data_IF_042078133929
#
_entry.id   IF_042078133929
#
_cell.length_a   1.000
_cell.length_b   1.000
_cell.length_c   1.000
_cell.angle_alpha   90.00
_cell.angle_beta   90.00
_cell.angle_gamma   90.00
#
_symmetry.space_group_name_H-M   'P 1'
#
loop_
_entity.id
_entity.type
_entity.pdbx_description
1 polymer ?
#
# COMPACT_ATOMS: atom_id res chain seq x y z
N UNK A 1 -71.20 63.32 -35.83
CA UNK A 1 -71.63 62.09 -36.45
C UNK A 1 -69.95 61.59 -36.59
N UNK A 2 -69.44 60.34 -36.23
CA UNK A 2 -69.66 59.43 -35.44
C UNK A 2 -68.36 58.64 -35.15
N UNK A 3 -66.99 58.80 -34.03
CA UNK A 3 -66.73 57.54 -33.46
C UNK A 3 -64.63 57.42 -35.04
N UNK A 4 -64.14 56.95 -33.96
CA UNK A 4 -63.74 56.16 -32.83
C UNK A 4 -62.27 56.18 -31.97
N UNK A 5 -62.31 55.12 -31.18
CA UNK A 5 -61.58 54.77 -30.09
C UNK A 5 -61.94 54.53 -28.47
N UNK A 6 -62.41 53.67 -28.31
CA UNK A 6 -61.93 52.25 -27.95
C UNK A 6 -60.48 52.04 -26.76
N UNK A 7 -60.92 51.83 -25.58
CA UNK A 7 -60.20 51.38 -24.69
C UNK A 7 -60.67 51.07 -24.20
N UNK A 8 -60.56 49.55 -24.52
CA UNK A 8 -61.10 48.16 -23.42
C UNK A 8 -60.10 48.13 -22.52
N UNK A 9 -61.09 48.16 -20.78
CA UNK A 9 -59.74 48.04 -20.11
C UNK A 9 -59.66 47.16 -19.59
N UNK A 10 -58.34 46.03 -20.51
CA UNK A 10 -58.32 44.95 -20.07
C UNK A 10 -57.63 44.56 -17.88
N UNK A 11 -59.11 44.11 -17.49
CA UNK A 11 -58.67 43.90 -16.20
C UNK A 11 -58.26 42.61 -16.50
N UNK A 12 -56.90 42.53 -16.37
CA UNK A 12 -56.28 41.27 -16.34
C UNK A 12 -56.09 41.15 -14.55
N UNK A 13 -56.98 40.67 -13.82
CA UNK A 13 -57.14 40.53 -12.75
C UNK A 13 -56.22 39.23 -12.60
N UNK A 14 -54.71 39.44 -11.94
CA UNK A 14 -54.19 38.75 -11.65
C UNK A 14 -54.39 38.25 -10.46
N UNK A 15 -55.22 36.89 -9.76
CA UNK A 15 -55.77 36.64 -8.43
C UNK A 15 -54.15 36.70 -7.65
N UNK A 16 -54.50 37.30 -6.60
CA UNK A 16 -53.27 37.51 -5.50
C UNK A 16 -53.26 36.42 -4.50
N UNK A 17 -52.21 35.23 -5.30
CA UNK A 17 -51.86 33.87 -4.65
C UNK A 17 -51.49 34.09 -2.87
N UNK A 18 -52.48 33.76 -2.10
CA UNK A 18 -52.45 34.24 -1.16
C UNK A 18 -51.15 33.93 -0.18
N UNK A 19 -50.64 35.18 0.47
CA UNK A 19 -49.20 34.90 0.90
C UNK A 19 -49.15 33.74 1.88
N UNK A 20 -50.48 33.36 2.58
CA UNK A 20 -50.24 31.85 3.23
C UNK A 20 -50.26 30.87 2.69
N UNK A 21 -50.55 30.69 1.64
CA UNK A 21 -50.51 29.26 0.69
C UNK A 21 -49.24 29.21 0.22
N UNK A 22 -48.66 29.85 -0.44
CA UNK A 22 -46.58 30.20 -0.56
C UNK A 22 -46.28 30.30 0.35
N UNK A 23 -46.51 30.67 1.99
CA UNK A 23 -45.74 30.29 3.14
C UNK A 23 -46.13 28.81 3.57
N UNK A 24 -47.10 28.08 3.28
CA UNK A 24 -47.22 26.98 3.82
C UNK A 24 -46.45 25.87 2.98
N UNK A 25 -46.29 26.45 1.97
CA UNK A 25 -45.66 25.79 0.19
C UNK A 25 -44.27 25.81 0.88
N UNK A 26 -43.60 26.64 0.70
CA UNK A 26 -42.66 27.55 1.33
C UNK A 26 -42.02 26.50 2.85
N UNK A 27 -42.58 26.24 3.49
CA UNK A 27 -42.81 25.62 4.84
C UNK A 27 -42.58 24.26 4.89
N UNK A 28 -43.55 23.48 4.31
CA UNK A 28 -43.16 22.09 3.48
C UNK A 28 -42.55 21.91 2.74
N UNK A 29 -42.00 22.66 2.07
CA UNK A 29 -40.61 22.52 1.28
C UNK A 29 -39.05 22.59 1.82
N UNK A 30 -39.31 23.29 3.00
CA UNK A 30 -38.27 23.26 3.88
C UNK A 30 -38.34 22.28 5.04
N UNK A 31 -39.07 21.57 5.26
CA UNK A 31 -39.36 20.73 6.29
C UNK A 31 -38.98 19.25 5.17
N UNK A 32 -39.54 19.21 4.35
CA UNK A 32 -38.62 18.06 3.42
C UNK A 32 -37.49 17.95 2.86
N UNK A 33 -36.75 19.27 2.69
CA UNK A 33 -35.16 19.60 2.64
C UNK A 33 -34.64 19.16 3.80
N UNK A 34 -35.26 19.70 4.82
CA UNK A 34 -34.30 19.47 6.34
C UNK A 34 -34.73 17.70 6.36
N UNK A 35 -35.51 17.12 6.15
CA UNK A 35 -35.46 15.71 6.66
C UNK A 35 -34.56 15.21 5.05
N UNK A 36 -34.62 15.51 4.49
CA UNK A 36 -33.23 14.83 3.06
C UNK A 36 -31.77 15.09 3.92
N UNK A 37 -31.81 16.19 4.26
CA UNK A 37 -30.20 16.47 5.46
C UNK A 37 -29.93 15.93 6.17
N UNK A 38 -30.90 15.30 6.69
CA UNK A 38 -30.65 14.10 8.27
C UNK A 38 -30.89 12.82 7.74
N UNK A 39 -31.23 12.59 6.30
CA UNK A 39 -31.11 11.53 6.04
C UNK A 39 -29.47 11.20 5.05
N UNK A 40 -28.84 12.11 4.68
CA UNK A 40 -27.51 12.56 3.97
C UNK A 40 -26.45 12.45 4.96
N UNK A 41 -26.79 13.20 6.30
CA UNK A 41 -25.88 13.21 7.05
C UNK A 41 -25.71 11.82 8.01
N UNK A 42 -26.93 10.98 8.05
CA UNK A 42 -27.21 9.25 8.57
C UNK A 42 -25.79 8.68 7.67
N UNK A 43 -25.97 8.72 6.47
CA UNK A 43 -25.37 8.52 5.04
C UNK A 43 -23.95 8.64 5.80
N UNK A 44 -23.44 9.29 5.52
CA UNK A 44 -22.05 9.91 5.88
C UNK A 44 -21.49 10.02 7.16
N UNK A 45 -22.49 9.18 8.42
CA UNK A 45 -21.76 8.95 9.68
C UNK A 45 -21.61 7.20 9.30
N UNK A 46 -22.13 6.53 8.25
CA UNK A 46 -22.39 5.15 7.96
C UNK A 46 -20.95 4.99 7.13
N UNK A 47 -20.95 6.28 6.39
CA UNK A 47 -19.72 6.18 5.34
C UNK A 47 -18.47 6.21 6.10
N UNK A 48 -18.38 6.70 7.14
CA UNK A 48 -17.20 7.32 7.87
C UNK A 48 -17.11 6.12 8.67
N UNK A 49 -17.91 5.46 9.28
CA UNK A 49 -17.92 4.39 10.47
C UNK A 49 -16.72 2.76 9.19
N UNK A 50 -17.44 2.89 7.98
CA UNK A 50 -16.93 1.96 7.05
C UNK A 50 -15.68 2.20 6.59
N UNK A 51 -15.40 3.51 6.46
CA UNK A 51 -13.80 4.83 6.35
C UNK A 51 -12.92 3.95 7.46
N UNK A 52 -13.32 4.12 8.97
CA UNK A 52 -12.63 3.50 10.10
C UNK A 52 -12.53 2.10 10.00
N UNK A 53 -13.28 1.43 10.26
CA UNK A 53 -13.17 -0.09 9.79
C UNK A 53 -12.05 -0.70 8.77
N UNK A 54 -12.08 -0.13 7.45
CA UNK A 54 -11.34 -0.01 6.15
C UNK A 54 -9.76 0.32 6.71
N UNK A 55 -10.11 1.57 7.17
CA UNK A 55 -8.63 2.06 8.30
C UNK A 55 -7.97 0.79 8.80
N UNK A 56 -8.90 0.27 9.59
CA UNK A 56 -8.23 -0.75 10.75
C UNK A 56 -8.05 -1.65 9.99
N UNK A 57 -8.51 -1.99 9.19
CA UNK A 57 -8.25 -3.47 8.06
C UNK A 57 -6.77 -2.94 7.48
N UNK A 58 -6.46 -1.80 6.96
CA UNK A 58 -5.26 -1.62 6.33
C UNK A 58 -3.84 -1.85 7.30
N UNK A 59 -4.27 -1.31 8.44
CA UNK A 59 -3.48 -1.37 9.72
C UNK A 59 -2.94 -2.84 9.41
N UNK A 60 -3.90 -4.03 10.03
CA UNK A 60 -3.56 -4.96 10.29
C UNK A 60 -2.92 -5.77 8.95
N UNK A 61 -3.68 -5.49 7.55
CA UNK A 61 -2.68 -6.04 6.71
C UNK A 61 -1.39 -5.61 6.51
N UNK A 62 -0.86 -4.36 6.53
CA UNK A 62 0.51 -3.60 6.71
C UNK A 62 1.13 -4.49 7.73
N UNK A 63 0.58 -4.72 8.94
CA UNK A 63 1.17 -5.36 9.69
C UNK A 63 1.65 -7.03 9.52
N UNK A 64 0.67 -7.60 9.06
CA UNK A 64 1.16 -9.30 8.25
C UNK A 64 2.12 -9.02 7.11
N UNK A 65 1.95 -8.08 6.34
CA UNK A 65 3.00 -7.79 5.38
C UNK A 65 4.18 -7.74 6.11
N UNK A 66 4.51 -6.88 6.96
CA UNK A 66 5.68 -6.95 8.06
C UNK A 66 6.21 -7.85 8.63
N UNK A 67 5.70 -8.83 8.81
CA UNK A 67 6.37 -10.17 9.26
C UNK A 67 5.75 -10.06 11.46
N UNK A 68 4.99 -9.02 11.09
CA UNK A 68 4.85 -8.76 12.65
C UNK A 68 3.37 -9.48 13.32
N UNK A 69 2.10 -10.04 12.53
CA UNK A 69 1.53 -10.58 12.93
C UNK A 69 1.21 -12.16 11.75
N UNK A 70 1.60 -13.36 12.53
CA UNK A 70 1.27 -14.81 12.15
C UNK A 70 -0.71 -14.52 12.26
N UNK A 71 -0.97 -14.42 10.78
CA UNK A 71 -2.01 -14.77 10.95
C UNK A 71 -1.95 -16.18 10.53
N UNK A 72 -2.42 -17.24 11.51
CA UNK A 72 -2.83 -18.88 11.36
C UNK A 72 -1.89 -19.63 10.97
N UNK A 73 -1.15 -20.31 11.99
CA UNK A 73 -0.58 -21.66 11.75
C UNK A 73 -1.63 -23.12 10.80
N UNK A 74 -0.71 -22.91 9.47
CA UNK A 74 -0.89 -24.31 9.03
C UNK A 74 0.60 -23.79 7.57
N UNK A 75 0.85 -25.38 7.24
CA UNK A 75 2.44 -25.68 7.16
C UNK A 75 2.00 -25.33 5.52
N UNK A 76 3.43 -24.62 5.16
CA UNK A 76 4.11 -24.90 3.87
C UNK A 76 3.33 -24.43 2.30
N UNK A 77 4.09 -23.20 1.98
CA UNK A 77 4.09 -22.78 0.91
C UNK A 77 4.67 -21.08 0.59
N UNK A 78 5.48 -20.76 -0.45
CA UNK A 78 6.61 -20.49 -0.33
C UNK A 78 6.13 -18.40 0.00
N UNK A 79 6.69 -18.25 1.06
CA UNK A 79 6.66 -16.66 1.20
C UNK A 79 6.15 -15.40 0.11
N UNK A 80 6.61 -16.01 -1.08
CA UNK A 80 6.27 -14.95 -2.01
C UNK A 80 4.68 -14.75 -2.39
N UNK A 81 3.80 -15.67 -2.31
CA UNK A 81 2.47 -15.73 -2.87
C UNK A 81 1.77 -14.97 -1.57
N UNK A 82 1.77 -15.31 -0.81
CA UNK A 82 1.53 -15.00 0.67
C UNK A 82 1.57 -13.54 0.78
N UNK A 83 2.57 -13.25 0.54
CA UNK A 83 2.92 -11.87 0.19
C UNK A 83 2.13 -11.02 -0.75
N UNK A 84 2.22 -11.82 -2.09
CA UNK A 84 1.44 -11.33 -3.33
C UNK A 84 0.05 -10.97 -2.91
N UNK A 85 -0.56 -12.17 -2.50
CA UNK A 85 -1.69 -12.21 -1.76
C UNK A 85 -2.39 -10.61 -1.22
N UNK A 86 -1.31 -10.91 -0.14
CA UNK A 86 -1.73 -9.35 0.72
C UNK A 86 -1.71 -7.93 0.06
N UNK A 87 -0.59 -8.50 -0.77
CA UNK A 87 -0.38 -7.03 -2.03
C UNK A 87 -1.56 -6.74 -2.93
N UNK A 88 -2.11 -7.68 -3.22
CA UNK A 88 -3.14 -7.41 -4.04
C UNK A 88 -4.76 -6.97 -3.23
N UNK A 89 -4.78 -7.94 -2.13
CA UNK A 89 -6.23 -6.98 -0.75
C UNK A 89 -5.67 -5.74 -0.64
N UNK A 90 -4.61 -5.47 -0.28
CA UNK A 90 -3.84 -3.90 0.24
C UNK A 90 -4.41 -3.34 -1.07
N UNK A 91 -3.74 -3.03 -2.42
CA UNK A 91 -4.22 -2.21 -3.40
C UNK A 91 -5.87 -2.07 -3.77
N UNK A 92 -6.60 -3.56 -3.42
CA UNK A 92 -8.20 -3.48 -3.25
C UNK A 92 -8.60 -2.02 -2.15
N UNK A 93 -8.31 -2.72 -0.90
CA UNK A 93 -8.66 -1.69 0.06
C UNK A 93 -8.21 -0.34 -0.19
N UNK A 94 -6.76 0.09 -0.40
CA UNK A 94 -7.08 1.17 -1.57
C UNK A 94 -8.08 1.87 -2.36
N UNK A 95 -8.11 1.19 -3.51
CA UNK A 95 -9.06 1.81 -4.23
C UNK A 95 -10.63 1.83 -3.87
N UNK A 96 -11.01 1.08 -2.60
CA UNK A 96 -12.02 1.36 -2.31
C UNK A 96 -12.03 2.58 -1.43
N UNK A 97 -10.99 2.70 -0.62
CA UNK A 97 -10.97 3.87 0.00
C UNK A 97 -10.94 5.42 -0.81
N UNK A 98 -10.32 5.09 -1.69
CA UNK A 98 -10.38 6.50 -2.85
C UNK A 98 -11.47 6.89 -3.45
N UNK A 99 -12.26 5.62 -3.10
CA UNK A 99 -13.73 5.82 -4.21
C UNK A 99 -14.56 6.41 -3.01
N UNK A 100 -14.24 5.73 -1.85
CA UNK A 100 -15.46 6.30 -0.25
C UNK A 100 -14.85 7.87 -0.72
N UNK A 101 -14.04 7.93 0.10
CA UNK A 101 -13.51 9.57 -0.24
C UNK A 101 -13.81 10.64 -1.57
N UNK A 102 -13.83 10.16 -2.86
CA UNK A 102 -14.97 10.82 -3.60
C UNK A 102 -16.16 11.31 -3.27
N UNK A 103 -16.94 10.10 -2.81
CA UNK A 103 -18.22 9.98 -2.54
C UNK A 103 -18.63 11.07 -1.35
N UNK A 104 -17.66 10.73 -0.26
CA UNK A 104 -17.73 11.97 0.92
C UNK A 104 -17.33 13.38 0.61
N UNK A 105 -16.57 13.67 -0.51
CA UNK A 105 -16.83 14.93 -1.44
C UNK A 105 -17.65 15.49 -1.82
N UNK A 106 -18.20 14.61 -2.71
CA UNK A 106 -19.54 14.67 -3.35
C UNK A 106 -21.08 15.43 -2.60
N UNK A 107 -20.70 13.96 -1.43
CA UNK A 107 -21.99 14.51 -0.46
C UNK A 107 -21.55 15.86 0.40
N UNK A 108 -20.50 16.11 0.68
CA UNK A 108 -20.02 17.65 1.20
C UNK A 108 -20.23 18.85 0.38
N UNK A 109 -20.06 18.54 -0.76
CA UNK A 109 -20.49 19.69 -2.45
C UNK A 109 -22.22 19.54 -2.46
N UNK A 110 -22.71 18.23 -1.88
CA UNK A 110 -24.09 18.54 -1.64
C UNK A 110 -24.84 19.65 -0.44
N UNK A 111 -24.17 18.77 1.04
CA UNK A 111 -24.56 19.60 2.23
C UNK A 111 -24.33 21.27 1.47
N UNK A 112 -23.02 21.37 0.93
CA UNK A 112 -23.03 23.25 1.21
C UNK A 112 -23.80 23.43 0.24
N UNK A 113 -24.55 23.20 -0.70
CA UNK A 113 -25.75 23.47 -1.75
C UNK A 113 -26.85 23.33 -1.21
N UNK A 114 -27.01 22.67 -0.16
CA UNK A 114 -28.63 22.61 0.63
C UNK A 114 -28.26 23.73 1.68
N UNK A 115 -27.02 24.58 2.10
CA UNK A 115 -27.08 25.26 3.22
C UNK A 115 -27.54 26.74 2.13
N UNK A 116 -26.56 26.78 1.39
CA UNK A 116 -26.81 27.68 0.81
C UNK A 116 -28.37 28.26 0.13
N UNK A 117 -28.87 27.01 -0.15
CA UNK A 117 -30.41 27.02 -0.50
C UNK A 117 -31.37 27.33 0.72
N UNK A 118 -30.83 26.61 2.09
CA UNK A 118 -31.69 26.90 3.49
C UNK A 118 -31.17 28.42 3.38
N UNK A 119 -30.14 28.68 3.05
CA UNK A 119 -30.02 30.36 3.53
C UNK A 119 -30.41 31.51 2.53
N UNK A 120 -30.63 30.91 1.42
CA UNK A 120 -31.64 31.81 0.24
C UNK A 120 -33.00 31.96 1.12
N UNK A 121 -33.46 30.66 1.19
CA UNK A 121 -35.16 30.51 1.33
C UNK A 121 -35.54 31.25 2.79
N UNK A 122 -34.41 31.26 3.52
CA UNK A 122 -34.19 32.30 4.88
C UNK A 122 -34.82 33.54 4.61
N UNK A 123 -33.38 34.12 3.96
CA UNK A 123 -33.53 35.34 3.50
C UNK A 123 -34.65 36.20 2.70
N UNK A 124 -35.39 34.77 2.14
CA UNK A 124 -36.68 35.28 1.38
C UNK A 124 -37.71 35.29 2.18
N UNK A 125 -37.82 34.49 3.45
CA UNK A 125 -38.88 34.73 4.28
C UNK A 125 -38.88 35.73 5.19
N UNK A 126 -37.50 36.57 5.54
CA UNK A 126 -37.39 37.78 6.44
C UNK A 126 -37.96 38.74 5.32
N UNK A 127 -37.65 38.77 4.10
CA UNK A 127 -38.04 39.84 3.03
C UNK A 127 -39.52 40.13 2.93
N UNK A 128 -40.68 38.58 3.39
CA UNK A 128 -41.71 38.52 3.41
C UNK A 128 -42.70 39.01 4.47
N UNK A 129 -41.93 40.08 5.16
CA UNK A 129 -42.64 40.46 6.51
C UNK A 129 -42.64 40.07 7.60
N UNK A 130 -42.08 40.87 8.38
CA UNK A 130 -41.94 40.83 10.01
C UNK A 130 -43.60 40.63 10.76
N UNK A 131 -43.71 39.20 11.20
CA UNK A 131 -44.51 38.85 12.20
C UNK A 131 -43.73 37.65 13.22
N UNK A 132 -43.03 38.11 14.38
CA UNK A 132 -42.50 37.30 14.83
C UNK A 132 -43.45 36.16 15.43
N UNK A 133 -43.94 34.82 14.84
CA UNK A 133 -44.28 33.75 15.32
C UNK A 133 -43.01 33.14 15.82
N UNK A 134 -43.42 32.21 16.77
CA UNK A 134 -42.79 30.69 17.23
C UNK A 134 -41.91 30.31 16.88
N UNK A 135 -42.20 29.78 15.50
CA UNK A 135 -41.40 29.19 14.19
C UNK A 135 -40.29 30.08 13.67
N UNK A 136 -40.73 31.01 13.75
CA UNK A 136 -39.10 31.87 13.25
C UNK A 136 -38.44 31.93 14.38
N UNK A 137 -37.98 32.05 15.70
CA UNK A 137 -37.17 31.78 16.58
C UNK A 137 -36.89 30.45 16.86
N UNK A 138 -37.56 29.50 16.93
CA UNK A 138 -37.31 28.56 16.32
C UNK A 138 -36.21 27.79 14.97
N UNK A 139 -36.65 28.70 13.91
CA UNK A 139 -35.49 28.82 12.40
C UNK A 139 -34.24 29.05 12.83
N UNK A 140 -34.52 30.23 13.65
CA UNK A 140 -33.13 31.27 14.10
C UNK A 140 -32.26 29.89 14.72
N UNK A 141 -32.87 29.02 16.10
CA UNK A 141 -32.22 28.51 16.50
C UNK A 141 -31.83 27.27 15.94
N UNK A 142 -32.35 26.73 15.17
CA UNK A 142 -32.17 25.29 14.61
C UNK A 142 -31.04 26.33 13.58
N UNK A 143 -31.08 27.06 12.72
CA UNK A 143 -29.70 27.77 12.05
C UNK A 143 -28.59 27.64 12.74
N UNK A 144 -28.71 28.35 13.37
CA UNK A 144 -27.47 28.72 14.63
C UNK A 144 -26.99 27.41 15.45
N UNK A 145 -27.43 26.30 15.43
CA UNK A 145 -27.32 25.02 15.93
C UNK A 145 -26.65 24.21 14.25
N UNK A 146 -27.42 24.72 13.23
CA UNK A 146 -26.59 23.91 12.18
C UNK A 146 -25.20 24.58 11.87
N UNK A 147 -25.16 25.87 12.05
CA UNK A 147 -23.95 26.46 11.75
C UNK A 147 -22.71 26.10 12.89
N UNK A 148 -23.18 26.08 14.18
CA UNK A 148 -22.34 25.38 15.13
C UNK A 148 -21.82 23.96 15.07
N UNK A 149 -22.40 22.95 14.21
CA UNK A 149 -22.29 21.90 13.96
C UNK A 149 -21.44 21.77 12.83
N UNK A 150 -21.42 23.06 11.82
CA UNK A 150 -20.49 22.82 10.40
C UNK A 150 -18.98 23.50 10.82
N UNK A 151 -18.97 24.03 11.45
CA UNK A 151 -17.94 25.22 12.20
C UNK A 151 -16.93 24.01 13.40
N UNK A 152 -17.42 22.98 13.76
CA UNK A 152 -16.93 22.19 14.43
C UNK A 152 -16.71 20.88 13.66
N UNK A 153 -17.61 20.90 12.43
CA UNK A 153 -17.21 19.72 11.62
C UNK A 153 -15.74 20.38 10.93
N UNK A 154 -15.45 21.70 10.37
CA UNK A 154 -14.34 22.26 9.51
C UNK A 154 -13.37 22.20 10.36
N UNK A 155 -13.56 22.64 11.59
CA UNK A 155 -12.75 22.04 12.84
C UNK A 155 -12.29 20.54 12.54
N UNK A 156 -12.91 19.89 12.57
CA UNK A 156 -12.54 18.29 12.38
C UNK A 156 -11.92 17.98 11.42
N UNK A 157 -11.98 18.33 10.68
CA UNK A 157 -11.70 18.03 9.15
C UNK A 157 -10.30 18.62 8.57
N UNK A 158 -9.74 20.14 9.22
CA UNK A 158 -9.04 20.48 9.29
C UNK A 158 -7.53 19.98 9.88
N UNK A 159 -7.96 19.43 11.40
CA UNK A 159 -7.29 18.49 12.14
C UNK A 159 -7.14 17.22 11.62
N UNK A 160 -8.01 16.15 10.89
CA UNK A 160 -7.70 15.35 10.74
C UNK A 160 -6.80 15.52 9.02
N UNK A 161 -6.73 16.61 8.49
CA UNK A 161 -5.73 16.35 7.26
C UNK A 161 -4.37 17.01 7.78
N UNK A 162 -4.76 17.95 8.57
CA UNK A 162 -3.07 18.17 9.42
C UNK A 162 -2.34 16.39 10.03
N UNK A 163 -2.97 16.27 10.54
CA UNK A 163 -2.64 14.20 10.86
C UNK A 163 -2.50 13.56 9.87
N UNK A 164 -2.74 13.47 8.66
CA UNK A 164 -3.08 12.51 7.40
C UNK A 164 -1.44 13.65 6.78
N UNK A 165 -1.33 14.74 6.56
CA UNK A 165 0.06 15.42 6.31
C UNK A 165 1.22 14.97 7.05
N UNK A 166 1.15 14.97 8.30
CA UNK A 166 2.27 14.00 9.12
C UNK A 166 2.50 12.74 8.71
N UNK A 167 0.97 12.13 8.79
CA UNK A 167 1.53 10.73 8.27
C UNK A 167 1.77 10.38 6.86
N UNK A 168 2.08 11.11 6.06
CA UNK A 168 1.75 11.59 4.98
C UNK A 168 4.03 11.58 4.56
N UNK A 169 4.41 12.10 5.50
CA UNK A 169 5.68 12.81 5.73
C UNK A 169 6.32 11.45 6.61
N UNK A 170 6.13 10.94 7.08
CA UNK A 170 6.48 9.65 8.16
C UNK A 170 6.89 8.52 7.12
N UNK A 171 5.59 8.30 6.10
CA UNK A 171 5.30 7.06 5.32
C UNK A 171 6.89 7.35 4.34
N UNK A 172 7.23 8.49 3.86
CA UNK A 172 7.72 9.05 2.87
C UNK A 172 8.95 9.01 3.24
N UNK A 173 9.33 9.55 4.58
CA UNK A 173 10.47 9.37 5.85
C UNK A 173 10.80 7.52 5.43
N UNK A 174 10.01 6.68 6.19
CA UNK A 174 10.45 4.99 6.06
C UNK A 174 10.90 4.82 5.04
N UNK A 175 9.94 4.86 3.99
CA UNK A 175 10.26 4.28 2.25
C UNK A 175 11.49 5.00 2.06
N UNK A 176 11.86 6.24 2.26
CA UNK A 176 13.56 6.40 1.71
C UNK A 176 14.59 5.77 2.82
N UNK A 177 14.33 5.38 3.78
CA UNK A 177 15.13 4.44 5.05
C UNK A 177 14.99 2.80 4.20
N UNK A 178 14.23 2.70 4.04
CA UNK A 178 13.86 1.29 3.01
C UNK A 178 14.40 1.72 1.89
N UNK A 179 14.55 2.17 0.91
CA UNK A 179 14.96 2.21 -0.31
C UNK A 179 16.35 1.85 -0.10
N UNK A 180 17.43 3.00 0.85
CA UNK A 180 18.51 2.89 1.14
C UNK A 180 18.95 1.52 1.30
N UNK A 181 18.13 0.81 2.28
CA UNK A 181 18.80 -0.33 3.08
C UNK A 181 18.81 -1.31 1.76
N UNK A 182 17.64 -1.27 1.11
CA UNK A 182 17.62 -2.13 0.01
C UNK A 182 18.95 -1.96 -1.37
N UNK A 183 19.24 -0.98 -1.24
CA UNK A 183 20.11 -0.67 -2.21
C UNK A 183 21.58 -1.25 -1.78
N UNK A 184 21.76 -0.65 -0.33
CA UNK A 184 22.94 -1.34 0.58
C UNK A 184 23.42 -2.71 0.30
N UNK A 185 21.97 -3.41 0.98
CA UNK A 185 21.94 -5.17 0.48
C UNK A 185 22.36 -5.70 -0.91
N UNK A 186 21.72 -5.16 -1.83
CA UNK A 186 22.29 -5.28 -3.37
C UNK A 186 23.71 -4.86 -3.61
N UNK A 187 24.09 -4.01 -3.16
CA UNK A 187 25.56 -3.74 -3.45
C UNK A 187 26.46 -4.88 -2.98
N UNK A 188 25.97 -5.09 -1.39
CA UNK A 188 26.93 -5.51 -0.42
C UNK A 188 26.75 -7.74 -1.08
N UNK A 189 25.55 -8.07 -1.97
CA UNK A 189 25.44 -9.25 -2.21
C UNK A 189 26.14 -9.50 -4.05
N UNK A 190 26.38 -8.09 -4.19
CA UNK A 190 26.79 -8.00 -5.84
C UNK A 190 28.45 -8.18 -5.59
N UNK A 191 28.57 -7.69 -4.60
CA UNK A 191 30.65 -7.88 -3.65
C UNK A 191 30.81 -8.87 -3.62
N UNK A 192 29.98 -9.68 -2.75
CA UNK A 192 30.06 -11.26 -2.28
C UNK A 192 29.90 -12.09 -3.43
N UNK A 193 29.14 -11.90 -4.34
CA UNK A 193 29.07 -12.95 -5.74
C UNK A 193 30.41 -12.25 -6.56
N UNK A 194 30.58 -11.61 -6.54
CA UNK A 194 32.27 -11.37 -7.21
C UNK A 194 33.49 -11.72 -6.29
N UNK A 195 33.53 -12.15 -4.93
CA UNK A 195 34.46 -13.05 -4.20
C UNK A 195 33.89 -14.59 -4.75
N UNK A 196 32.78 -14.58 -4.34
CA UNK A 196 32.57 -16.50 -4.98
C UNK A 196 33.16 -16.73 -6.28
N UNK A 197 32.84 -15.82 -7.38
CA UNK A 197 33.74 -16.20 -8.52
C UNK A 197 35.14 -16.33 -8.54
N UNK A 198 35.57 -15.51 -7.63
CA UNK A 198 36.65 -15.24 -7.43
C UNK A 198 37.66 -16.72 -6.67
N UNK A 199 37.44 -17.39 -5.65
CA UNK A 199 37.16 -18.27 -5.26
C UNK A 199 37.26 -18.98 -5.99
N UNK A 200 35.81 -19.74 -6.67
CA UNK A 200 35.62 -20.71 -7.49
C UNK A 200 36.67 -20.86 -8.51
N UNK A 201 37.38 -19.72 -8.95
CA UNK A 201 38.10 -20.08 -9.69
C UNK A 201 39.74 -20.08 -9.56
N UNK A 202 40.09 -19.59 -8.31
CA UNK A 202 41.15 -20.24 -7.43
C UNK A 202 41.18 -22.13 -6.83
N UNK A 203 39.26 -22.16 -6.67
CA UNK A 203 39.96 -23.89 -6.46
C UNK A 203 39.79 -24.90 -7.43
N UNK A 204 39.14 -24.01 -8.53
CA UNK A 204 39.60 -24.66 -9.50
C UNK A 204 41.01 -24.81 -10.35
N UNK A 205 41.92 -23.70 -10.15
CA UNK A 205 42.99 -23.60 -10.50
C UNK A 205 43.91 -24.71 -9.57
N UNK A 206 43.65 -24.64 -8.56
CA UNK A 206 44.05 -25.54 -7.30
C UNK A 206 43.47 -27.12 -7.64
N UNK A 207 42.95 -27.32 -8.07
CA UNK A 207 42.26 -28.85 -8.40
C UNK A 207 42.97 -29.30 -9.42
N UNK A 208 43.18 -28.33 -10.47
CA UNK A 208 44.69 -28.74 -11.98
C UNK A 208 45.74 -29.25 -11.36
N UNK A 209 46.47 -28.09 -10.37
CA UNK A 209 47.07 -28.28 -9.63
C UNK A 209 47.69 -29.85 -8.96
N UNK A 210 46.16 -30.26 -8.41
CA UNK A 210 46.36 -31.30 -7.23
C UNK A 210 46.41 -32.79 -8.34
N UNK A 211 45.37 -32.52 -9.88
CA UNK A 211 45.43 -33.24 -10.59
C UNK A 211 46.97 -33.64 -11.49
N UNK A 212 47.81 -32.57 -11.28
CA UNK A 212 49.07 -32.88 -11.93
C UNK A 212 49.82 -33.38 -11.10
N UNK A 213 50.04 -32.77 -10.13
CA UNK A 213 51.08 -33.67 -8.80
C UNK A 213 50.47 -35.38 -8.60
N UNK A 214 49.15 -35.35 -8.68
CA UNK A 214 48.80 -36.87 -8.68
C UNK A 214 49.52 -37.56 -9.59
N UNK A 215 49.60 -37.15 -10.90
CA UNK A 215 50.28 -37.35 -12.10
C UNK A 215 51.72 -37.94 -11.82
N UNK A 216 52.30 -37.05 -11.04
CA UNK A 216 54.24 -36.84 -11.01
C UNK A 216 54.15 -37.84 -9.60
N UNK A 217 53.37 -38.32 -9.11
CA UNK A 217 53.54 -39.17 -7.97
C UNK A 217 53.03 -40.78 -8.39
N UNK A 218 52.12 -40.77 -9.43
CA UNK A 218 51.74 -42.08 -9.94
C UNK A 218 53.27 -42.31 -10.86
N UNK A 219 54.04 -41.83 -11.49
CA UNK A 219 54.84 -41.75 -12.18
C UNK A 219 56.15 -42.22 -11.63
N UNK A 220 56.38 -41.52 -10.54
CA UNK A 220 57.33 -41.77 -9.62
C UNK A 220 57.29 -43.23 -8.68
N UNK A 221 56.07 -43.91 -8.71
CA UNK A 221 55.56 -44.99 -8.21
C UNK A 221 56.01 -45.84 -8.82
N UNK A 222 55.84 -45.89 -10.22
CA UNK A 222 56.12 -46.88 -11.64
C UNK A 222 57.87 -46.92 -11.67
N UNK A 223 58.40 -45.80 -11.34
CA UNK A 223 60.19 -45.78 -11.90
C UNK A 223 60.28 -46.51 -10.42
N UNK A 224 60.04 -45.96 -8.88
CA UNK A 224 60.33 -47.14 -8.03
C UNK A 224 60.04 -48.43 -7.97
N UNK A 225 58.83 -48.86 -8.42
CA UNK A 225 58.54 -49.94 -9.43
C UNK A 225 59.52 -50.62 -9.95
N UNK A 226 59.98 -50.35 -10.63
CA UNK A 226 60.82 -50.48 -11.92
C UNK A 226 62.68 -50.46 -11.22
N UNK A 227 62.81 -49.82 -10.23
CA UNK A 227 64.37 -49.71 -9.76
C UNK A 227 64.28 -50.82 -8.60
N UNK A 228 63.07 -51.00 -7.90
CA UNK A 228 62.97 -52.45 -7.34
C UNK A 228 63.42 -53.63 -7.54
N UNK A 229 62.63 -53.81 -9.16
CA UNK A 229 63.12 -54.53 -10.14
C UNK A 229 64.34 -55.16 -10.20
N UNK A 230 64.95 -53.98 -10.68
CA UNK A 230 66.58 -53.46 -11.04
C UNK A 230 67.11 -54.13 -10.08
N UNK A 231 67.25 -53.95 -8.33
CA UNK A 231 67.80 -54.19 -7.38
C UNK A 231 67.61 -55.91 -7.25
N UNK A 232 66.62 -56.73 -7.60
CA UNK A 232 66.33 -57.87 -7.39
C UNK A 232 67.48 -58.20 -8.21
N UNK A 233 67.18 -58.00 -10.06
CA UNK A 233 67.57 -58.69 -10.74
C UNK A 233 69.35 -58.43 -10.31
N UNK A 234 70.08 -57.56 -10.12
CA UNK A 234 71.32 -57.05 -9.59
C UNK A 234 72.14 -58.09 -8.06
N UNK A 235 70.79 -58.19 -7.15
CA UNK A 235 70.94 -59.19 -6.33
C UNK A 235 71.62 -60.42 -6.28
N UNK A 236 70.64 -60.86 -7.42
CA UNK A 236 70.36 -62.55 -8.08
C UNK A 236 71.96 -62.91 -8.84
N UNK A 237 71.81 -61.62 -9.52
CA UNK A 237 73.41 -62.10 -10.66
C UNK A 237 74.66 -62.00 -9.86
N UNK A 238 74.62 -61.10 -8.82
CA UNK A 238 75.14 -61.02 -7.59
C UNK A 238 75.79 -62.48 -6.81
N UNK A 239 74.51 -63.11 -6.45
CA UNK A 239 74.26 -64.54 -5.99
C UNK A 239 74.86 -65.79 -6.87
N UNK A 240 74.55 -65.25 -8.02
CA UNK A 240 75.12 -65.89 -9.28
C UNK A 240 76.53 -66.38 -9.49
N UNK A 241 77.01 -65.11 -9.49
CA UNK A 241 78.63 -64.79 -9.61
C UNK A 241 79.17 -65.30 -8.35
N UNK A 242 79.01 -65.46 -7.25
CA UNK A 242 79.24 -65.88 -6.10
C UNK A 242 79.17 -67.65 -6.27
N UNK A 243 78.34 -67.89 -6.73
CA UNK A 243 78.51 -69.42 -6.61
C UNK A 243 79.25 -69.81 -7.46
N UNK A 244 79.24 -69.19 -8.72
CA UNK A 244 80.38 -69.67 -9.66
C UNK A 244 81.78 -69.67 -9.41
N UNK A 245 81.95 -68.39 -9.03
CA UNK A 245 83.41 -68.12 -8.25
C UNK A 245 83.74 -69.73 -6.95
N UNK A 246 82.84 -70.16 -6.44
CA UNK A 246 83.44 -70.99 -5.45
C UNK A 246 83.01 -72.11 -6.16
N UNK A 247 82.78 -72.52 -7.50
CA UNK A 247 82.57 -73.69 -8.02
C UNK A 247 83.99 -73.58 -8.61
N UNK A 248 84.55 -72.23 -9.34
CA UNK A 248 85.97 -72.73 -9.82
C UNK A 248 87.19 -72.49 -8.79
N UNK A 249 87.03 -72.03 -7.51
CA UNK A 249 87.85 -72.34 -6.53
C UNK A 249 87.98 -73.68 -6.17
N UNK A 250 86.84 -74.54 -6.00
CA UNK A 250 86.71 -76.39 -5.89
C UNK A 250 87.59 -77.08 -7.03
N UNK A 251 87.67 -76.09 -8.17
CA UNK A 251 88.11 -76.91 -9.15
C UNK A 251 89.65 -76.77 -9.34
N UNK A 252 90.16 -75.79 -8.98
CA UNK A 252 91.76 -75.47 -8.47
C UNK A 252 92.79 -76.90 -7.75
#
# INVERSE_FOLDING_TARGET
MSTPQSGDDDDNVEEPVDGEQKRAELSKWLDEALEQLQVENELLDECNAQKFELQRQIVKLKAALKGKVSLDEDDGAPSGEAQHRAQKQLDAVIRENVALRAQLLESQERINEFEQTISNASASLEAAGSIPCDQCISLERLLEEARTQLDQRVAQLSTAAYEKHQLREQIAGIEASHRARTSGLEDAVKFDMRQLKVLQRTVTDKQKEIAMLRGQVAATEELNKELKGCIAEKTELERTVIRQSAVLQDKE
#
